data_IF_478020202962
#
_entry.id   IF_478020202962
#
_cell.length_a   1.000
_cell.length_b   1.000
_cell.length_c   1.000
_cell.angle_alpha   90.00
_cell.angle_beta   90.00
_cell.angle_gamma   90.00
#
_symmetry.space_group_name_H-M   'P 1'
#
loop_
_entity.id
_entity.type
_entity.pdbx_description
1 polymer ?
#
# COMPACT_ATOMS: atom_id res chain seq x y z
N UNK A 1 17.90 43.23 -56.44
CA UNK A 1 18.16 42.75 -55.40
C UNK A 1 16.84 42.03 -55.03
N UNK A 2 16.53 41.03 -54.80
CA UNK A 2 15.33 40.39 -53.74
C UNK A 2 15.32 39.99 -52.56
N UNK A 3 14.78 40.25 -51.23
CA UNK A 3 14.99 39.64 -50.20
C UNK A 3 14.33 38.47 -50.19
N UNK A 4 14.81 37.20 -49.49
CA UNK A 4 15.01 35.83 -49.53
C UNK A 4 13.82 36.04 -48.09
N UNK A 5 13.13 35.81 -47.57
CA UNK A 5 12.43 35.58 -46.30
C UNK A 5 12.50 34.21 -46.27
N UNK A 6 13.03 33.72 -45.28
CA UNK A 6 13.21 32.11 -44.74
C UNK A 6 11.82 32.05 -44.12
N UNK A 7 10.83 31.66 -44.55
CA UNK A 7 9.91 31.05 -44.02
C UNK A 7 10.04 29.68 -42.98
N UNK A 8 9.96 30.20 -41.58
CA UNK A 8 10.36 28.99 -40.79
C UNK A 8 9.12 28.21 -40.51
N UNK A 9 9.17 26.62 -41.35
CA UNK A 9 7.99 25.88 -41.02
C UNK A 9 8.27 25.42 -39.80
N UNK A 10 7.13 25.80 -38.54
CA UNK A 10 6.53 25.28 -37.66
C UNK A 10 5.98 24.05 -37.66
N UNK A 11 7.09 22.76 -37.81
CA UNK A 11 6.58 21.40 -37.36
C UNK A 11 6.11 21.57 -36.05
N UNK A 12 4.65 21.45 -36.49
CA UNK A 12 3.41 21.21 -35.65
C UNK A 12 3.66 19.47 -35.19
N UNK A 13 4.52 19.41 -33.90
CA UNK A 13 4.60 17.67 -33.38
C UNK A 13 3.20 17.64 -33.35
N UNK A 14 2.35 16.69 -33.72
CA UNK A 14 1.14 16.16 -32.96
C UNK A 14 1.22 15.91 -31.99
N UNK A 15 0.15 16.48 -31.33
CA UNK A 15 -0.15 16.32 -29.91
C UNK A 15 -0.52 14.69 -29.55
N UNK A 16 0.60 14.21 -29.26
CA UNK A 16 0.27 12.67 -29.03
C UNK A 16 -0.90 13.18 -27.42
N UNK A 17 -1.91 13.29 -27.73
CA UNK A 17 -3.16 12.96 -27.16
C UNK A 17 -2.91 11.39 -26.79
N UNK A 18 -2.96 10.75 -25.37
CA UNK A 18 -2.22 9.89 -25.01
C UNK A 18 -3.76 9.12 -25.72
N UNK A 19 -4.56 8.44 -26.17
CA UNK A 19 -5.26 7.54 -27.25
C UNK A 19 -5.45 6.48 -25.91
N UNK A 20 -5.90 7.47 -24.34
CA UNK A 20 -6.55 6.29 -23.50
C UNK A 20 -7.81 5.94 -23.56
N UNK A 21 -8.30 5.38 -24.81
CA UNK A 21 -9.22 4.22 -24.79
C UNK A 21 -9.86 4.27 -23.59
N UNK A 22 -10.61 4.99 -23.00
CA UNK A 22 -11.54 4.45 -21.98
C UNK A 22 -12.28 2.77 -21.97
N UNK A 23 -11.20 1.99 -21.45
CA UNK A 23 -11.57 0.86 -21.14
C UNK A 23 -12.90 0.90 -21.06
N UNK A 24 -14.06 -0.16 -21.77
CA UNK A 24 -15.52 -0.52 -21.04
C UNK A 24 -15.16 -0.93 -19.48
N UNK A 25 -15.95 -0.80 -18.63
CA UNK A 25 -16.26 -1.86 -17.55
C UNK A 25 -15.74 -3.42 -18.26
N UNK A 26 -16.77 -3.44 -19.46
CA UNK A 26 -16.42 -5.44 -19.88
C UNK A 26 -15.11 -5.66 -19.82
N UNK A 27 -14.47 -4.75 -20.72
CA UNK A 27 -12.89 -5.15 -21.12
C UNK A 27 -12.02 -5.37 -19.63
N UNK A 28 -12.50 -4.68 -18.97
CA UNK A 28 -11.11 -4.55 -17.86
C UNK A 28 -12.13 -5.70 -16.76
N UNK A 29 -13.26 -5.87 -17.12
CA UNK A 29 -14.05 -7.24 -16.10
C UNK A 29 -12.84 -8.84 -17.03
N UNK A 30 -13.20 -8.48 -18.61
CA UNK A 30 -12.24 -9.19 -19.32
C UNK A 30 -11.06 -9.77 -18.80
N UNK A 31 -10.30 -8.58 -18.71
CA UNK A 31 -8.79 -8.59 -18.35
C UNK A 31 -8.56 -9.19 -17.33
N UNK A 32 -9.43 -8.72 -16.37
CA UNK A 32 -9.00 -9.38 -14.90
C UNK A 32 -9.11 -10.87 -14.55
N UNK A 33 -10.12 -11.75 -15.65
CA UNK A 33 -10.51 -13.17 -15.43
C UNK A 33 -9.01 -13.80 -16.49
N UNK A 34 -8.80 -13.43 -17.47
CA UNK A 34 -7.58 -13.66 -17.82
C UNK A 34 -6.02 -13.49 -17.21
N UNK A 35 -6.01 -12.73 -16.67
CA UNK A 35 -4.60 -11.92 -16.75
C UNK A 35 -4.27 -11.91 -14.98
N UNK A 36 -5.26 -11.63 -14.10
CA UNK A 36 -4.84 -11.35 -12.71
C UNK A 36 -6.11 -11.89 -11.74
N UNK A 37 -5.22 -12.67 -10.91
CA UNK A 37 -5.46 -13.53 -10.35
C UNK A 37 -6.96 -12.87 -8.88
N UNK A 38 -6.90 -11.29 -8.45
CA UNK A 38 -7.50 -10.41 -8.10
C UNK A 38 -8.11 -9.92 -8.65
N UNK A 39 -9.76 -10.26 -8.66
CA UNK A 39 -10.72 -9.86 -9.02
C UNK A 39 -10.76 -8.07 -9.00
N UNK A 40 -10.51 -7.42 -10.31
CA UNK A 40 -10.63 -5.84 -10.27
C UNK A 40 -12.15 -5.27 -10.14
N UNK A 41 -12.02 -4.09 -9.02
CA UNK A 41 -12.82 -3.40 -9.10
C UNK A 41 -13.52 -3.12 -10.89
N UNK A 42 -14.84 -2.70 -10.68
CA UNK A 42 -15.15 -1.66 -11.96
C UNK A 42 -15.47 -0.50 -12.14
N UNK A 43 -14.50 -0.06 -11.37
CA UNK A 43 -14.11 1.59 -10.50
C UNK A 43 -15.59 2.67 -10.30
N UNK A 44 -16.49 1.96 -10.70
CA UNK A 44 -17.92 2.55 -10.18
C UNK A 44 -18.53 3.13 -8.43
N UNK A 45 -18.14 1.97 -8.10
CA UNK A 45 -18.44 2.25 -6.38
C UNK A 45 -17.34 2.22 -5.22
N UNK A 46 -17.01 2.96 -4.54
CA UNK A 46 -16.55 3.42 -3.83
C UNK A 46 -17.28 3.12 -2.60
N UNK A 47 -16.29 2.39 -1.48
CA UNK A 47 -16.18 2.20 -0.12
C UNK A 47 -15.40 3.40 0.44
N UNK A 48 -15.68 3.82 1.63
CA UNK A 48 -15.21 4.53 2.33
C UNK A 48 -14.95 3.95 3.87
N UNK A 49 -14.03 3.74 4.56
CA UNK A 49 -13.73 3.33 5.92
C UNK A 49 -12.87 4.33 6.53
N UNK A 50 -13.12 4.65 7.57
CA UNK A 50 -12.39 5.84 8.96
C UNK A 50 -11.76 4.38 9.33
N UNK A 51 -10.01 5.86 9.84
CA UNK A 51 -9.45 5.14 10.80
C UNK A 51 -9.58 5.65 11.75
N UNK A 52 -9.48 5.56 12.95
CA UNK A 52 -9.61 5.99 14.44
C UNK A 52 -8.70 5.69 15.20
N UNK A 53 -8.12 6.15 16.22
CA UNK A 53 -7.83 6.01 17.50
C UNK A 53 -8.00 6.54 18.86
N UNK A 54 -8.05 5.25 19.79
CA UNK A 54 -8.64 5.52 20.69
C UNK A 54 -7.97 5.86 22.05
N UNK A 55 -8.38 7.10 22.78
CA UNK A 55 -7.25 7.47 24.03
C UNK A 55 -6.95 6.59 25.33
N UNK A 56 -5.92 6.39 25.40
CA UNK A 56 -5.37 5.00 25.69
C UNK A 56 -5.43 3.47 25.60
N UNK A 57 -6.02 3.26 24.09
CA UNK A 57 -6.03 2.04 24.02
C UNK A 57 -4.69 2.37 23.01
N UNK A 58 -2.95 1.04 22.37
CA UNK A 58 -2.16 1.31 21.62
C UNK A 58 -2.72 0.74 20.40
N UNK A 59 -3.14 1.20 18.98
CA UNK A 59 -2.98 1.32 18.06
C UNK A 59 -4.64 1.65 17.51
N UNK A 60 -4.86 1.48 16.36
CA UNK A 60 -6.19 2.36 15.32
C UNK A 60 -6.90 1.12 15.18
N UNK A 61 -8.31 1.85 15.26
CA UNK A 61 -9.26 0.83 14.83
C UNK A 61 -9.70 1.53 13.22
N UNK A 62 -10.32 0.49 12.92
CA UNK A 62 -10.73 0.40 10.99
C UNK A 62 -12.40 0.65 11.32
N UNK A 63 -13.15 1.43 11.22
CA UNK A 63 -14.54 1.07 10.91
C UNK A 63 -14.82 1.59 9.38
N UNK A 64 -16.33 0.94 9.35
CA UNK A 64 -16.86 0.35 7.53
C UNK A 64 -17.46 2.32 7.81
N UNK A 65 -17.84 3.49 8.68
CA UNK A 65 -18.03 4.55 8.37
C UNK A 65 -17.73 5.07 10.01
N UNK A 66 -17.58 6.72 9.73
CA UNK A 66 -17.24 7.37 10.64
C UNK A 66 -18.47 7.17 12.13
N UNK A 67 -19.95 7.46 11.03
CA UNK A 67 -21.24 6.92 12.32
C UNK A 67 -20.85 5.77 13.13
N UNK A 68 -20.27 4.71 12.37
CA UNK A 68 -20.30 3.68 13.24
C UNK A 68 -19.49 3.58 14.31
N UNK A 69 -18.11 4.63 13.86
CA UNK A 69 -16.97 4.90 14.82
C UNK A 69 -18.00 5.33 16.27
N UNK A 70 -19.03 6.66 16.20
CA UNK A 70 -19.66 7.60 16.57
C UNK A 70 -20.97 6.39 17.50
N UNK A 71 -20.99 5.37 16.88
CA UNK A 71 -22.00 4.98 17.61
C UNK A 71 -21.69 3.64 18.96
N UNK A 72 -19.78 3.38 18.83
CA UNK A 72 -19.55 2.93 19.65
C UNK A 72 -19.46 1.31 18.70
N UNK A 73 -19.71 1.07 17.70
CA UNK A 73 -19.81 -0.51 16.65
C UNK A 73 -18.61 -0.88 16.85
N UNK A 74 -18.67 -2.30 16.90
CA UNK A 74 -17.61 -3.00 16.73
C UNK A 74 -16.73 -2.54 15.69
N UNK A 75 -15.41 -2.52 15.49
CA UNK A 75 -14.46 -1.81 14.65
C UNK A 75 -14.53 -3.56 13.43
N UNK A 76 -14.32 -2.88 11.91
CA UNK A 76 -13.82 -4.03 11.10
C UNK A 76 -12.21 -4.53 11.58
N UNK A 77 -11.30 -3.79 11.48
CA UNK A 77 -10.76 -4.40 12.24
C UNK A 77 -9.99 -3.35 13.25
N UNK A 78 -8.64 -4.00 14.24
CA UNK A 78 -8.04 -3.27 14.73
C UNK A 78 -6.91 -3.60 14.86
N UNK A 79 -5.49 -2.47 15.28
CA UNK A 79 -4.12 -2.87 15.24
C UNK A 79 -3.75 -3.14 16.75
N UNK A 80 -3.20 -3.72 17.42
CA UNK A 80 -2.50 -4.42 18.52
C UNK A 80 -0.92 -3.76 18.29
N UNK A 81 -0.14 -2.55 18.83
CA UNK A 81 0.83 -2.40 18.91
C UNK A 81 1.26 -2.93 20.41
N UNK A 82 2.61 -4.34 20.68
CA UNK A 82 2.65 -4.36 21.43
C UNK A 82 3.63 -3.43 21.93
N UNK A 83 3.95 -2.12 23.07
CA UNK A 83 5.42 -1.79 23.45
C UNK A 83 6.09 -2.18 24.26
N UNK A 84 5.85 -3.75 24.21
CA UNK A 84 7.45 -4.43 24.84
C UNK A 84 7.70 -4.95 23.49
N UNK A 85 7.17 -5.72 22.42
CA UNK A 85 7.23 -6.34 21.30
C UNK A 85 9.20 -5.92 21.03
N UNK A 86 9.32 -4.78 21.13
CA UNK A 86 10.48 -4.32 20.99
C UNK A 86 12.08 -5.23 21.79
N UNK A 87 11.82 -5.42 22.65
CA UNK A 87 12.44 -6.58 23.34
C UNK A 87 12.43 -8.01 23.31
N UNK A 88 11.28 -8.79 22.58
CA UNK A 88 11.41 -10.26 22.27
C UNK A 88 11.97 -10.53 20.71
N UNK A 89 12.46 -11.21 20.83
CA UNK A 89 13.44 -11.70 19.65
C UNK A 89 12.13 -12.47 18.51
N UNK A 90 11.93 -12.19 17.55
CA UNK A 90 10.97 -12.30 16.51
C UNK A 90 9.58 -11.86 16.93
N UNK A 91 9.69 -10.63 17.82
CA UNK A 91 8.22 -10.62 17.80
C UNK A 91 7.40 -9.54 16.54
N UNK A 92 6.10 -9.51 16.67
CA UNK A 92 6.04 -8.93 15.62
C UNK A 92 5.78 -7.59 15.21
N UNK A 93 6.08 -7.09 14.23
CA UNK A 93 6.04 -5.69 13.93
C UNK A 93 4.82 -5.32 15.05
N UNK A 94 3.28 -5.73 14.20
CA UNK A 94 1.90 -5.18 14.76
C UNK A 94 1.13 -6.44 14.50
N UNK A 95 0.32 -6.53 15.39
CA UNK A 95 -0.82 -7.93 15.17
C UNK A 95 -2.15 -6.93 14.48
N UNK A 96 -2.97 -7.69 13.76
CA UNK A 96 -4.08 -6.69 13.28
C UNK A 96 -5.08 -8.04 13.66
N UNK A 97 -6.24 -7.42 13.86
CA UNK A 97 -7.61 -8.25 14.59
C UNK A 97 -8.49 -7.44 13.76
N UNK A 98 -9.65 -8.82 13.86
CA UNK A 98 -10.79 -8.61 13.27
C UNK A 98 -11.56 -9.11 14.85
N UNK A 99 -13.17 -8.93 14.35
CA UNK A 99 -14.36 -8.86 15.44
C UNK A 99 -15.02 -10.02 14.91
N UNK A 100 -15.52 -10.64 15.74
CA UNK A 100 -17.01 -11.44 15.45
C UNK A 100 -18.18 -10.64 15.87
N UNK A 101 -19.32 -11.45 15.65
CA UNK A 101 -20.53 -10.83 15.54
C UNK A 101 -20.72 -10.66 17.40
N UNK A 102 -20.44 -11.95 17.91
CA UNK A 102 -20.46 -11.63 19.93
C UNK A 102 -19.37 -10.65 20.34
N UNK A 103 -18.54 -9.58 19.47
CA UNK A 103 -17.80 -8.52 19.78
C UNK A 103 -16.23 -9.06 20.12
N UNK A 104 -16.11 -10.43 20.21
CA UNK A 104 -14.81 -10.91 20.15
C UNK A 104 -13.44 -10.31 19.52
N UNK A 105 -12.52 -10.28 19.62
CA UNK A 105 -11.92 -10.19 19.13
C UNK A 105 -10.89 -11.26 18.49
N UNK A 106 -10.15 -11.31 17.37
CA UNK A 106 -9.47 -12.77 16.82
C UNK A 106 -8.41 -12.08 16.15
N UNK A 107 -7.32 -12.65 16.22
CA UNK A 107 -6.01 -12.37 15.31
C UNK A 107 -6.42 -12.96 13.57
N UNK A 108 -6.13 -11.97 12.87
CA UNK A 108 -6.81 -11.92 11.68
C UNK A 108 -5.06 -12.10 10.79
N UNK A 109 -4.46 -11.11 11.26
CA UNK A 109 -3.39 -10.98 10.48
C UNK A 109 -1.83 -10.69 11.32
N UNK A 110 -0.73 -11.48 11.62
CA UNK A 110 0.47 -10.98 12.60
C UNK A 110 1.95 -10.81 11.07
N UNK A 111 2.29 -9.37 11.11
CA UNK A 111 2.99 -8.39 10.71
C UNK A 111 4.59 -8.88 10.80
N UNK A 112 5.25 -9.17 10.81
CA UNK A 112 6.84 -9.15 11.02
C UNK A 112 7.55 -8.46 9.87
N UNK A 113 8.24 -7.59 10.41
CA UNK A 113 9.72 -6.94 9.12
C UNK A 113 10.86 -7.79 9.37
N UNK A 114 11.27 -7.44 8.24
CA UNK A 114 12.68 -8.34 7.67
C UNK A 114 13.39 -7.21 6.69
N UNK A 115 15.19 -6.72 7.17
CA UNK A 115 15.68 -5.77 6.50
C UNK A 115 15.98 -6.88 5.01
N UNK A 116 15.94 -6.55 3.61
CA UNK A 116 16.32 -7.74 3.08
C UNK A 116 18.14 -6.92 2.33
N UNK A 117 18.11 -5.88 2.36
CA UNK A 117 19.13 -5.15 1.74
C UNK A 117 19.31 -4.05 2.15
N UNK A 118 20.21 -3.29 1.96
CA UNK A 118 20.47 -2.02 2.13
C UNK A 118 19.29 -0.80 1.68
N UNK A 119 18.73 -0.97 0.80
CA UNK A 119 18.04 0.22 0.12
C UNK A 119 16.44 -0.97 0.37
N UNK A 120 16.21 -2.34 0.36
CA UNK A 120 14.75 -2.85 0.36
C UNK A 120 14.66 -3.20 1.85
N UNK A 121 13.66 -3.08 2.37
CA UNK A 121 13.15 -3.98 3.58
C UNK A 121 11.78 -4.45 3.29
N UNK A 122 11.40 -5.50 4.00
CA UNK A 122 9.98 -6.33 3.61
C UNK A 122 8.79 -6.23 4.93
N UNK A 123 8.14 -6.31 4.96
CA UNK A 123 6.57 -6.50 5.72
C UNK A 123 6.50 -8.12 5.22
N UNK A 124 5.77 -8.68 5.90
CA UNK A 124 5.08 -9.99 5.97
C UNK A 124 4.04 -9.91 6.83
N UNK A 125 3.04 -10.28 5.95
CA UNK A 125 1.29 -10.23 6.51
C UNK A 125 1.46 -11.56 6.53
N UNK A 126 1.31 -12.17 7.63
CA UNK A 126 0.38 -13.94 8.26
C UNK A 126 -0.33 -13.62 8.19
N UNK A 127 -1.72 -13.95 7.09
CA UNK A 127 -2.66 -14.72 7.59
C UNK A 127 -2.85 -16.30 7.38
N UNK A 128 -4.53 -16.40 8.40
CA UNK A 128 -4.58 -18.04 8.25
C UNK A 128 -4.36 -19.02 7.41
N UNK A 129 -4.63 -18.45 6.02
CA UNK A 129 -4.35 -19.48 4.57
C UNK A 129 -3.75 -18.49 3.85
N UNK A 130 -2.82 -17.83 4.41
CA UNK A 130 -1.87 -16.91 2.87
C UNK A 130 -0.79 -16.03 3.40
N UNK A 131 0.04 -15.68 3.11
CA UNK A 131 1.29 -14.67 3.21
C UNK A 131 1.20 -14.03 2.22
N UNK A 132 1.43 -12.49 2.50
CA UNK A 132 1.63 -11.06 1.24
C UNK A 132 3.34 -10.83 1.75
N UNK A 133 3.72 -10.48 0.83
CA UNK A 133 4.88 -9.47 1.03
C UNK A 133 4.50 -8.19 0.62
N UNK A 134 5.16 -7.08 1.75
CA UNK A 134 5.06 -5.97 1.31
C UNK A 134 6.85 -5.12 0.90
N UNK A 135 6.95 -4.89 0.06
CA UNK A 135 8.43 -4.57 -0.27
C UNK A 135 8.57 -3.18 -0.64
N UNK A 136 9.60 -2.75 0.71
CA UNK A 136 9.82 -1.27 0.31
C UNK A 136 10.87 -0.76 -0.04
N UNK A 137 11.03 0.31 -1.13
CA UNK A 137 12.05 0.78 -1.74
C UNK A 137 12.10 2.23 -0.46
N UNK A 138 13.57 1.87 -0.01
CA UNK A 138 14.64 2.37 0.82
C UNK A 138 15.18 3.91 0.32
N UNK A 139 14.78 4.46 -1.16
CA UNK A 139 15.23 5.45 -2.09
C UNK A 139 13.96 6.37 -2.22
N UNK A 140 13.09 5.47 -2.45
CA UNK A 140 11.56 6.18 -2.69
C UNK A 140 10.41 5.85 -2.01
N UNK A 141 9.56 6.69 -1.79
CA UNK A 141 8.28 6.59 -1.03
C UNK A 141 7.55 5.73 -2.21
N UNK A 142 7.79 4.38 -2.12
CA UNK A 142 7.19 3.45 -2.57
C UNK A 142 7.02 1.89 -2.22
N UNK A 143 6.13 1.34 -2.25
CA UNK A 143 6.22 -0.25 -1.84
C UNK A 143 5.38 -0.97 -2.71
N UNK A 144 6.09 -2.35 -2.82
CA UNK A 144 5.34 -2.81 -4.52
C UNK A 144 5.09 -4.19 -3.58
N UNK A 145 3.99 -5.03 -4.24
CA UNK A 145 3.34 -5.96 -3.58
C UNK A 145 3.03 -7.14 -4.50
N UNK A 146 2.65 -8.63 -4.27
CA UNK A 146 1.97 -9.14 -4.87
C UNK A 146 1.26 -10.00 -4.09
N UNK A 147 -0.36 -9.99 -4.52
CA UNK A 147 -1.35 -10.55 -3.98
C UNK A 147 -1.97 -10.95 -4.82
N UNK A 148 -2.83 -12.28 -5.01
CA UNK A 148 -2.97 -13.30 -5.77
C UNK A 148 -2.71 -12.41 -7.53
N UNK A 149 -1.75 -12.84 -7.50
CA UNK A 149 -0.93 -13.11 -9.14
C UNK A 149 -0.91 -11.68 -9.54
N UNK A 150 -1.13 -10.26 -8.58
CA UNK A 150 -1.82 -9.34 -9.53
C UNK A 150 -0.37 -8.48 -8.83
N UNK A 151 0.44 -7.61 -9.35
CA UNK A 151 1.10 -6.92 -8.78
C UNK A 151 0.40 -5.40 -8.70
N UNK A 152 0.62 -5.20 -6.93
CA UNK A 152 0.34 -3.92 -6.86
C UNK A 152 1.41 -2.87 -6.20
N UNK A 153 1.41 -1.31 -6.71
CA UNK A 153 2.32 -0.52 -6.13
C UNK A 153 1.29 0.30 -5.20
N UNK A 154 1.97 0.86 -3.78
CA UNK A 154 1.73 1.86 -3.25
C UNK A 154 2.59 2.65 -3.23
N UNK A 155 2.37 4.36 -3.57
CA UNK A 155 2.95 5.66 -3.53
C UNK A 155 2.54 6.20 -2.49
N UNK A 156 3.40 7.67 -2.32
CA UNK A 156 3.08 8.49 -1.23
C UNK A 156 3.73 8.30 -0.29
N UNK A 157 3.35 9.14 0.70
CA UNK A 157 4.14 9.09 2.22
C UNK A 157 2.74 10.23 3.48
N UNK A 158 2.11 8.95 4.52
CA UNK A 158 1.41 10.00 5.38
C UNK A 158 2.27 10.40 6.32
N UNK A 159 2.12 11.35 6.58
CA UNK A 159 2.38 12.15 7.83
C UNK A 159 3.38 13.71 7.53
N UNK A 160 3.15 14.19 8.81
CA UNK A 160 3.60 15.79 8.61
C UNK A 160 5.04 16.35 8.42
N UNK A 161 6.07 15.48 8.71
CA UNK A 161 7.21 15.60 9.00
C UNK A 161 8.20 15.19 7.75
N UNK A 162 7.50 14.79 6.39
CA UNK A 162 8.41 14.58 4.95
C UNK A 162 8.57 15.98 4.62
N UNK A 163 9.20 16.95 3.95
CA UNK A 163 9.22 17.35 2.78
C UNK A 163 8.73 17.07 1.60
N UNK A 164 8.13 15.64 1.76
CA UNK A 164 7.18 15.48 0.47
C UNK A 164 6.15 14.51 0.81
N UNK A 165 5.77 14.74 1.88
CA UNK A 165 4.31 14.54 2.55
C UNK A 165 3.48 14.36 1.86
N UNK A 166 2.55 14.02 0.73
CA UNK A 166 1.42 13.99 -0.15
C UNK A 166 0.52 14.04 1.35
N UNK A 167 0.34 12.99 2.74
CA UNK A 167 -0.56 13.58 2.88
C UNK A 167 -1.53 11.97 3.04
N UNK A 168 -0.79 11.62 1.67
CA UNK A 168 -2.05 10.65 0.85
C UNK A 168 -1.25 9.04 0.28
N UNK A 169 -1.56 8.06 0.96
CA UNK A 169 -0.99 6.77 0.52
C UNK A 169 -2.29 6.22 -0.82
N UNK A 170 -1.62 5.76 -2.16
CA UNK A 170 -2.29 5.58 -3.19
C UNK A 170 -1.63 4.15 -3.80
N UNK A 171 -2.43 3.25 -3.67
CA UNK A 171 -2.76 1.98 -4.24
C UNK A 171 -2.88 1.92 -5.89
N UNK A 172 -2.18 1.32 -6.47
CA UNK A 172 -2.33 0.95 -8.03
C UNK A 172 -1.87 -0.04 -8.37
N UNK A 173 -2.85 -0.92 -9.76
CA UNK A 173 -2.59 -2.20 -10.44
C UNK A 173 -1.64 -1.91 -11.52
N UNK A 174 -0.52 -2.46 -11.31
CA UNK A 174 0.52 -2.15 -12.14
C UNK A 174 0.47 -2.96 -13.47
N UNK A 175 0.58 -2.74 -14.54
CA UNK A 175 0.95 -3.98 -15.59
C UNK A 175 1.75 -4.99 -15.15
N UNK A 176 1.21 -5.95 -15.64
CA UNK A 176 1.92 -7.74 -15.92
C UNK A 176 3.62 -7.07 -16.18
N UNK A 177 3.84 -6.60 -17.35
CA UNK A 177 5.31 -6.50 -17.56
C UNK A 177 5.94 -5.08 -16.98
N UNK A 178 5.17 -4.58 -15.75
CA UNK A 178 5.56 -3.68 -14.92
C UNK A 178 6.89 -3.61 -14.42
N UNK A 179 7.98 -3.36 -14.17
CA UNK A 179 9.26 -3.59 -13.29
C UNK A 179 8.92 -3.31 -12.01
N UNK A 180 8.64 -4.40 -11.21
CA UNK A 180 8.11 -4.33 -9.86
C UNK A 180 9.47 -5.16 -8.79
N UNK A 181 9.35 -4.43 -7.84
CA UNK A 181 10.51 -5.17 -6.68
C UNK A 181 9.72 -6.86 -6.12
N UNK A 182 8.42 -7.06 -6.37
CA UNK A 182 8.25 -8.34 -6.40
C UNK A 182 9.05 -9.28 -7.77
N UNK A 183 9.76 -8.71 -8.62
CA UNK A 183 9.96 -9.42 -9.54
C UNK A 183 11.19 -10.27 -9.15
N UNK A 184 11.17 -11.98 -9.33
CA UNK A 184 12.10 -12.47 -8.88
C UNK A 184 12.41 -12.65 -7.44
N UNK A 185 11.31 -12.03 -6.43
CA UNK A 185 11.22 -12.16 -5.38
C UNK A 185 10.53 -13.62 -4.65
N UNK A 186 10.82 -13.84 -3.71
CA UNK A 186 10.49 -15.03 -3.02
C UNK A 186 10.15 -14.92 -1.20
N UNK A 187 9.61 -15.86 -0.85
CA UNK A 187 8.92 -16.05 0.32
C UNK A 187 9.25 -17.35 0.61
N UNK A 188 10.16 -18.30 0.84
CA UNK A 188 10.14 -19.78 1.74
C UNK A 188 10.16 -19.44 2.80
N UNK A 189 8.82 -20.10 3.73
CA UNK A 189 8.41 -20.75 4.66
C UNK A 189 8.69 -21.93 5.14
N UNK A 190 9.69 -22.27 5.67
CA UNK A 190 10.08 -23.84 6.44
C UNK A 190 8.56 -24.44 6.58
N UNK A 191 7.75 -23.69 7.70
CA UNK A 191 6.85 -24.29 8.76
C UNK A 191 5.31 -23.15 7.75
N UNK A 192 4.35 -23.72 7.21
CA UNK A 192 3.55 -22.93 6.76
C UNK A 192 2.78 -21.73 8.37
N UNK A 193 2.36 -20.20 8.34
CA UNK A 193 2.25 -19.61 9.25
C UNK A 193 3.34 -19.36 10.24
N UNK A 194 4.59 -19.59 10.27
CA UNK A 194 5.73 -19.33 10.57
C UNK A 194 6.61 -18.48 10.20
N UNK A 195 6.97 -17.46 10.90
CA UNK A 195 8.53 -16.67 10.90
C UNK A 195 9.35 -17.67 11.21
N UNK A 196 9.41 -18.32 11.74
CA UNK A 196 10.76 -19.19 12.31
C UNK A 196 10.97 -19.35 10.97
N UNK A 197 12.67 -19.21 10.50
CA UNK A 197 13.34 -19.66 9.85
C UNK A 197 12.81 -19.42 8.17
N UNK A 198 11.59 -18.36 8.36
CA UNK A 198 11.40 -17.93 7.10
C UNK A 198 12.52 -17.15 6.06
N UNK A 199 12.79 -17.22 5.11
CA UNK A 199 13.49 -16.32 4.00
C UNK A 199 13.07 -15.73 2.92
N UNK A 200 13.27 -14.27 2.94
CA UNK A 200 13.51 -13.72 2.08
C UNK A 200 14.41 -13.96 0.71
N UNK A 201 13.61 -14.48 -0.64
CA UNK A 201 14.90 -14.09 -1.34
C UNK A 201 14.35 -13.65 -2.68
N UNK A 202 15.60 -13.35 -3.27
CA UNK A 202 15.33 -12.45 -4.85
C UNK A 202 16.18 -13.20 -5.78
N UNK A 203 15.93 -13.33 -7.18
CA UNK A 203 16.84 -13.63 -8.23
C UNK A 203 17.38 -12.64 -8.88
N UNK A 204 17.60 -11.16 -8.28
CA UNK A 204 18.83 -10.19 -9.04
C UNK A 204 18.99 -9.59 -7.68
N UNK A 205 20.25 -8.67 -7.72
CA UNK A 205 20.29 -7.99 -6.35
C UNK A 205 19.14 -7.16 -6.18
N UNK A 206 18.70 -7.42 -5.23
CA UNK A 206 17.83 -6.14 -4.64
C UNK A 206 18.22 -5.00 -4.71
N UNK A 207 19.44 -4.62 -4.23
CA UNK A 207 19.93 -2.86 -4.14
C UNK A 207 20.06 -2.85 -5.98
N UNK A 208 20.34 -3.54 -6.88
CA UNK A 208 20.32 -2.57 -8.17
C UNK A 208 18.61 -2.40 -9.17
N UNK A 209 17.68 -3.57 -8.40
CA UNK A 209 16.49 -3.17 -8.63
C UNK A 209 15.53 -1.71 -7.71
N UNK A 210 16.65 -1.97 -6.83
CA UNK A 210 15.62 -0.29 -6.01
C UNK A 210 16.25 0.72 -6.68
N UNK A 211 17.53 0.78 -7.04
CA UNK A 211 18.56 1.52 -7.70
C UNK A 211 17.44 2.03 -9.21
N UNK A 212 17.64 0.75 -10.01
CA UNK A 212 16.73 0.85 -11.43
C UNK A 212 15.32 1.85 -11.38
N UNK A 213 14.60 1.00 -10.30
CA UNK A 213 13.33 1.70 -9.90
C UNK A 213 13.45 3.24 -9.64
N UNK A 214 14.25 3.87 -8.59
CA UNK A 214 14.81 4.93 -8.65
C UNK A 214 15.54 5.73 -9.79
N UNK A 215 15.96 5.72 -10.75
CA UNK A 215 16.48 6.17 -12.11
C UNK A 215 15.73 6.16 -12.78
N UNK A 216 14.83 5.42 -13.02
CA UNK A 216 14.07 5.75 -14.07
C UNK A 216 13.04 6.67 -13.92
N UNK A 217 12.63 7.16 -12.34
CA UNK A 217 12.53 8.50 -12.19
C UNK A 217 13.28 9.78 -12.57
N UNK A 218 13.86 9.76 -12.45
CA UNK A 218 15.07 11.09 -12.96
C UNK A 218 14.92 11.01 -14.54
N UNK A 219 14.94 10.49 -15.46
CA UNK A 219 14.72 10.57 -16.85
C UNK A 219 13.27 10.86 -17.33
N UNK A 220 12.00 10.49 -16.52
CA UNK A 220 11.44 10.71 -16.88
C UNK A 220 10.61 12.15 -16.20
N UNK A 221 10.59 12.98 -16.51
CA UNK A 221 10.20 14.64 -15.96
C UNK A 221 8.82 14.25 -15.70
N UNK A 222 7.85 13.62 -16.30
CA UNK A 222 6.60 13.27 -15.85
C UNK A 222 5.99 12.90 -14.68
N UNK A 223 5.23 13.81 -13.97
CA UNK A 223 4.32 12.89 -13.08
C UNK A 223 4.43 11.37 -13.13
N UNK A 224 5.11 10.69 -11.79
CA UNK A 224 4.57 9.60 -11.23
C UNK A 224 5.23 7.89 -12.36
N UNK A 225 6.21 7.92 -12.08
CA UNK A 225 6.18 6.44 -13.10
C UNK A 225 5.33 5.73 -12.69
N UNK A 226 4.88 5.51 -11.55
CA UNK A 226 3.41 4.51 -10.89
C UNK A 226 2.56 4.92 -11.92
N UNK A 227 2.02 5.96 -12.77
CA UNK A 227 1.32 6.05 -13.26
C UNK A 227 1.27 5.58 -14.90
N UNK A 228 2.28 6.22 -15.39
CA UNK A 228 2.68 5.43 -17.12
C UNK A 228 2.69 4.12 -17.09
N UNK A 229 2.62 3.25 -16.45
CA UNK A 229 2.96 1.83 -16.03
C UNK A 229 1.10 0.90 -15.08
N UNK A 230 0.69 1.88 -14.72
CA UNK A 230 -0.51 1.36 -14.19
C UNK A 230 -1.38 0.73 -14.76
N UNK A 231 -2.57 -0.06 -15.28
CA UNK A 231 -3.28 -0.84 -16.01
C UNK A 231 -4.58 0.22 -15.91
N UNK A 232 -4.60 0.85 -14.72
CA UNK A 232 -6.10 2.42 -15.07
C UNK A 232 -5.05 2.95 -14.13
N UNK A 233 -5.05 4.56 -14.62
CA UNK A 233 -4.28 5.73 -13.97
C UNK A 233 -5.24 6.17 -12.71
N UNK A 234 -6.43 5.63 -12.03
CA UNK A 234 -7.12 5.28 -11.16
C UNK A 234 -6.17 4.42 -9.89
N UNK A 235 -6.33 5.00 -8.68
CA UNK A 235 -6.03 4.26 -7.79
C UNK A 235 -6.74 3.53 -7.25
N UNK A 236 -6.68 2.28 -6.92
CA UNK A 236 -7.52 0.80 -6.31
C UNK A 236 -7.83 1.48 -5.02
N UNK A 237 -7.04 1.97 -4.17
CA UNK A 237 -7.12 2.70 -2.85
C UNK A 237 -6.63 3.64 -2.66
N UNK A 238 -6.83 4.79 -1.52
CA UNK A 238 -6.12 5.50 -1.21
C UNK A 238 -7.06 5.89 -0.05
N UNK A 239 -5.41 5.93 0.73
CA UNK A 239 -5.72 6.49 2.30
C UNK A 239 -5.38 7.96 2.44
N UNK A 240 -5.83 8.63 2.84
CA UNK A 240 -6.01 10.47 3.70
C UNK A 240 -5.59 10.23 4.47
N UNK A 241 -4.47 11.34 5.18
CA UNK A 241 -4.32 11.62 6.44
C UNK A 241 -5.17 12.68 7.27
N UNK A 242 -5.92 12.63 7.94
CA UNK A 242 -6.79 13.63 8.44
C UNK A 242 -6.58 14.55 9.58
N UNK A 243 -5.05 14.14 10.34
CA UNK A 243 -4.14 14.78 11.17
C UNK A 243 -4.86 14.75 12.57
N UNK A 244 -5.39 13.78 13.35
CA UNK A 244 -5.82 13.43 14.92
C UNK A 244 -7.10 13.96 15.07
N UNK A 245 -7.98 14.54 14.24
CA UNK A 245 -9.33 15.32 13.94
C UNK A 245 -10.04 14.73 15.29
N UNK A 246 -10.78 15.27 16.54
CA UNK A 246 -11.50 14.97 17.65
C UNK A 246 -12.44 14.45 16.67
N UNK A 247 -13.02 13.34 17.25
CA UNK A 247 -14.62 13.19 17.31
C UNK A 247 -15.79 13.37 18.38
N UNK A 248 -16.25 14.94 17.51
CA UNK A 248 -17.12 15.45 18.78
C UNK A 248 -18.30 14.12 19.61
N UNK A 249 -17.82 14.38 21.18
CA UNK A 249 -18.77 13.71 21.79
C UNK A 249 -18.00 12.36 22.11
N UNK A 250 -17.14 11.64 21.62
CA UNK A 250 -15.90 10.14 21.73
C UNK A 250 -14.89 10.39 21.94
N UNK A 251 -14.26 9.55 22.62
CA UNK A 251 -13.05 8.90 22.99
C UNK A 251 -12.01 8.79 21.96
N UNK A 252 -12.48 8.94 20.69
CA UNK A 252 -11.95 8.51 19.16
C UNK A 252 -11.63 10.06 18.52
N UNK A 253 -10.40 9.39 18.34
CA UNK A 253 -9.61 10.47 17.50
C UNK A 253 -9.34 9.65 15.86
N UNK A 254 -10.27 10.83 14.54
CA UNK A 254 -10.07 10.37 13.42
C UNK A 254 -8.71 10.67 12.95
N UNK A 255 -7.65 9.54 12.34
CA UNK A 255 -6.77 9.91 12.04
C UNK A 255 -6.63 9.41 10.67
N UNK A 256 -7.80 8.96 9.63
CA UNK A 256 -7.71 9.02 8.19
C UNK A 256 -8.91 8.39 7.84
N UNK A 257 -8.56 8.58 6.55
CA UNK A 257 -9.94 7.81 5.72
C UNK A 257 -9.73 7.11 4.43
N UNK A 258 -10.12 5.69 4.23
CA UNK A 258 -9.62 5.07 3.44
C UNK A 258 -11.07 4.70 2.46
N UNK A 259 -10.37 5.31 1.54
CA UNK A 259 -11.38 5.34 0.13
C UNK A 259 -11.09 3.89 -1.09
N UNK A 260 -11.82 2.75 -1.30
CA UNK A 260 -11.48 1.88 -1.90
C UNK A 260 -12.53 1.27 -3.09
N UNK A 261 -12.29 1.25 -4.42
CA UNK A 261 -12.98 0.53 -5.10
C UNK A 261 -13.89 -0.66 -4.70
N UNK A 262 -14.84 -1.23 -4.53
CA UNK A 262 -15.50 -2.32 -4.37
C UNK A 262 -14.94 -3.55 -5.45
N UNK A 263 -14.33 -4.27 -5.22
CA UNK A 263 -14.17 -5.42 -5.88
C UNK A 263 -15.48 -6.48 -6.13
N UNK A 264 -16.23 -7.16 -7.25
CA UNK A 264 -16.83 -7.66 -7.84
C UNK A 264 -17.37 -8.69 -7.16
N UNK A 265 -18.97 -9.08 -6.55
CA UNK A 265 -18.82 -10.30 -5.48
C UNK A 265 -18.84 -10.11 -4.39
N UNK A 266 -18.78 -8.60 -3.63
CA UNK A 266 -18.35 -8.55 -2.54
C UNK A 266 -17.25 -9.05 -1.43
N UNK A 267 -16.30 -9.89 -1.72
CA UNK A 267 -15.48 -10.26 -1.53
C UNK A 267 -14.63 -9.43 -0.93
N UNK A 268 -15.16 -9.40 0.99
CA UNK A 268 -14.49 -9.21 2.12
C UNK A 268 -12.95 -9.34 2.46
N UNK A 269 -12.56 -10.76 2.24
CA UNK A 269 -11.38 -11.18 2.24
C UNK A 269 -10.63 -10.44 1.64
N UNK A 270 -10.70 -9.93 0.30
CA UNK A 270 -9.63 -9.06 -0.58
C UNK A 270 -9.31 -7.25 -0.01
N UNK A 271 -10.60 -6.61 0.76
CA UNK A 271 -10.62 -5.66 0.91
C UNK A 271 -10.29 -5.87 2.71
N UNK A 272 -10.17 -6.74 3.07
CA UNK A 272 -9.55 -6.72 4.64
C UNK A 272 -7.88 -6.68 4.56
N UNK A 273 -7.50 -7.50 3.20
CA UNK A 273 -5.57 -7.46 2.89
C UNK A 273 -5.51 -6.08 2.34
N UNK A 274 -6.45 -5.19 1.59
CA UNK A 274 -5.73 -4.62 1.19
C UNK A 274 -5.43 -3.14 1.97
N UNK A 275 -7.15 -2.87 3.79
CA UNK A 275 -6.64 -2.55 4.86
C UNK A 275 -5.66 -3.09 5.56
N UNK A 276 -5.19 -4.14 5.53
CA UNK A 276 -4.16 -4.23 6.24
C UNK A 276 -2.65 -3.67 5.93
N UNK A 277 -2.60 -3.73 4.28
CA UNK A 277 -1.49 -3.41 3.80
C UNK A 277 -1.59 -2.22 4.19
N UNK A 278 -2.96 -1.28 4.05
CA UNK A 278 -2.87 0.75 4.10
C UNK A 278 -2.10 0.73 5.87
N UNK A 279 -2.86 -0.21 6.77
CA UNK A 279 -2.63 -0.09 8.31
C UNK A 279 -1.42 -0.18 8.18
N UNK A 280 -0.16 -1.16 7.62
CA UNK A 280 1.42 -1.30 8.31
C UNK A 280 2.11 -0.39 7.40
N UNK A 281 1.73 0.10 6.48
CA UNK A 281 1.98 1.25 5.32
C UNK A 281 2.08 2.78 6.13
N UNK A 282 0.91 3.02 6.80
CA UNK A 282 0.57 4.01 8.15
C UNK A 282 1.48 3.79 9.11
N UNK A 283 1.51 2.73 9.54
CA UNK A 283 2.36 2.99 11.14
C UNK A 283 3.57 2.79 10.51
N UNK A 284 4.19 2.09 9.33
CA UNK A 284 5.53 2.60 8.97
C UNK A 284 5.80 3.88 8.97
N UNK A 285 5.36 4.65 8.28
CA UNK A 285 5.12 6.41 8.33
C UNK A 285 4.75 6.65 9.28
N UNK A 286 3.97 6.86 10.24
CA UNK A 286 4.27 7.14 11.58
C UNK A 286 4.99 6.92 12.41
N UNK A 287 6.06 5.69 12.26
CA UNK A 287 7.37 5.06 13.43
C UNK A 287 8.12 6.35 12.73
N UNK A 288 8.17 6.53 11.24
CA UNK A 288 9.10 7.04 10.74
C UNK A 288 9.51 8.73 11.16
N UNK A 289 8.18 9.12 11.30
CA UNK A 289 7.70 10.92 12.11
C UNK A 289 8.16 11.06 13.26
N UNK A 290 7.92 9.85 14.10
CA UNK A 290 7.47 9.92 15.95
C UNK A 290 9.09 9.64 16.58
N UNK A 291 10.22 8.78 15.60
CA UNK A 291 11.67 8.33 15.71
C UNK A 291 12.50 9.26 14.91
N UNK A 292 13.13 10.05 14.61
CA UNK A 292 14.49 10.85 14.29
C UNK A 292 15.73 10.25 14.36
N UNK A 293 15.38 8.57 15.07
CA UNK A 293 16.38 7.62 14.89
C UNK A 293 15.42 6.26 14.28
N UNK A 294 16.19 5.73 13.36
CA UNK A 294 15.74 4.06 12.77
C UNK A 294 15.84 3.44 13.80
N UNK A 295 15.41 2.58 14.50
CA UNK A 295 15.57 1.73 15.41
C UNK A 295 16.76 0.98 14.38
N UNK A 296 18.04 1.00 15.32
CA UNK A 296 19.27 0.32 15.03
C UNK A 296 18.95 -1.16 15.59
N UNK A 297 18.65 -2.14 14.52
CA UNK A 297 18.34 -3.79 14.81
C UNK A 297 19.60 -4.19 14.92
N UNK A 298 20.36 -4.41 16.28
CA UNK A 298 21.27 -5.18 16.07
C UNK A 298 21.31 -6.19 15.26
N UNK A 299 22.12 -6.17 14.33
CA UNK A 299 22.26 -7.65 13.74
C UNK A 299 23.36 -8.52 14.75
N UNK A 300 22.62 -9.72 15.15
CA UNK A 300 23.21 -10.60 16.05
C UNK A 300 22.71 -12.37 15.40
#
# INVERSE_FOLDING_TARGET
MPDSRRQSEDTVLPDNESVFTSLSDDTLADLSSQVFGLPLPNFSTIKEYSIASTFLHPGVSVFRSIDDARKGSSPLLCTLSSVFSVFKKNAPFMVICTYDDAGQSHEYCRVHFKNVANNLSCYILMFPHTSVMILNNGLRPAADIMYCDTKLRVVGSSGDNSTFASGELKMYVLQPNTLSLTDGSSLVQPTPGSIKGAKVGFNTSANDLCQALSELKKHLHTKLLSEARTLVNIPLVTYTDTGDKKISGLKHSLNGTVRMFQPPGDELQHTLVMLCVILVLREQEMRKSKGGKRPSYVEH
#
